data_IF_603170431200
#
_entry.id   IF_603170431200
#
_cell.length_a   1.000
_cell.length_b   1.000
_cell.length_c   1.000
_cell.angle_alpha   90.00
_cell.angle_beta   90.00
_cell.angle_gamma   90.00
#
_symmetry.space_group_name_H-M   'P 1'
#
loop_
_entity.id
_entity.type
_entity.pdbx_description
1 polymer ?
#
# COMPACT_ATOMS: atom_id res chain seq x y z
N UNK A 1 10.27 -18.71 -45.53
CA UNK A 1 10.39 -19.23 -44.87
C UNK A 1 10.13 -17.79 -43.60
N UNK A 2 8.75 -18.12 -42.83
CA UNK A 2 8.95 -16.72 -41.71
C UNK A 2 9.14 -17.02 -40.29
N UNK A 3 10.53 -16.11 -40.19
CA UNK A 3 11.61 -16.13 -39.44
C UNK A 3 10.27 -16.03 -38.10
N UNK A 4 9.99 -16.69 -37.11
CA UNK A 4 9.24 -16.11 -35.97
C UNK A 4 10.31 -14.95 -35.24
N UNK A 5 9.50 -13.84 -35.04
CA UNK A 5 9.65 -13.18 -34.31
C UNK A 5 9.31 -13.16 -32.71
N UNK A 6 10.38 -14.24 -31.70
CA UNK A 6 10.50 -14.24 -31.06
C UNK A 6 10.37 -13.05 -30.05
N UNK A 7 9.11 -12.07 -29.61
CA UNK A 7 8.98 -10.72 -28.99
C UNK A 7 9.34 -11.39 -27.61
N UNK A 8 10.81 -10.77 -26.98
CA UNK A 8 11.11 -11.02 -25.89
C UNK A 8 10.34 -10.76 -24.66
N UNK A 9 10.13 -11.87 -23.74
CA UNK A 9 9.55 -11.73 -22.75
C UNK A 9 10.66 -10.75 -21.61
N UNK A 10 9.39 -9.89 -21.40
CA UNK A 10 10.02 -9.23 -20.69
C UNK A 10 10.39 -9.47 -19.54
N UNK A 11 11.21 -8.72 -18.47
CA UNK A 11 11.51 -9.50 -16.83
C UNK A 11 11.00 -9.05 -15.66
N UNK A 12 10.98 -9.90 -14.73
CA UNK A 12 10.33 -9.16 -13.56
C UNK A 12 10.44 -7.84 -13.60
N UNK A 13 11.85 -7.51 -13.34
CA UNK A 13 12.39 -6.16 -13.26
C UNK A 13 12.23 -5.06 -14.05
N UNK A 14 12.08 -5.28 -15.63
CA UNK A 14 11.58 -4.90 -16.17
C UNK A 14 10.27 -4.19 -16.36
N UNK A 15 9.06 -5.15 -16.13
CA UNK A 15 7.76 -4.69 -15.55
C UNK A 15 7.73 -4.10 -14.58
N UNK A 16 7.93 -4.44 -13.44
CA UNK A 16 8.41 -3.01 -12.25
C UNK A 16 8.96 -2.02 -13.13
N UNK A 17 9.64 -1.53 -13.44
CA UNK A 17 10.34 -0.69 -13.34
C UNK A 17 9.56 0.15 -14.76
N UNK A 18 9.08 -0.51 -15.96
CA UNK A 18 7.61 0.08 -16.82
C UNK A 18 6.33 0.33 -15.72
N UNK A 19 6.13 0.09 -14.80
CA UNK A 19 5.09 0.10 -13.79
C UNK A 19 5.45 1.56 -12.94
N UNK A 20 6.30 1.68 -12.31
CA UNK A 20 7.10 2.73 -11.76
C UNK A 20 7.11 4.04 -12.70
N UNK A 21 7.26 3.71 -13.60
CA UNK A 21 7.68 5.21 -14.68
C UNK A 21 5.91 5.47 -15.20
N UNK A 22 4.81 4.75 -15.12
CA UNK A 22 3.66 5.10 -15.04
C UNK A 22 3.35 5.65 -14.10
N UNK A 23 3.62 5.38 -12.76
CA UNK A 23 3.15 5.62 -11.55
C UNK A 23 3.89 7.20 -11.19
N UNK A 24 5.55 6.63 -11.23
CA UNK A 24 5.78 8.18 -10.66
C UNK A 24 6.92 8.01 -11.79
N UNK A 25 6.65 9.18 -12.78
CA UNK A 25 7.53 9.53 -14.29
C UNK A 25 8.36 10.55 -13.79
N UNK A 26 8.45 10.75 -12.63
CA UNK A 26 9.65 12.14 -12.76
C UNK A 26 10.39 11.75 -11.04
N UNK A 27 10.44 10.06 -10.86
CA UNK A 27 10.91 9.75 -9.63
C UNK A 27 11.10 10.61 -8.59
N UNK A 28 9.80 11.25 -7.90
CA UNK A 28 9.64 11.95 -6.86
C UNK A 28 9.12 10.62 -5.74
N UNK A 29 9.18 9.74 -5.20
CA UNK A 29 8.45 9.35 -4.23
C UNK A 29 10.19 9.00 -2.93
N UNK A 30 11.61 9.36 -3.80
CA UNK A 30 12.41 9.51 -2.67
C UNK A 30 12.16 10.58 -1.91
N UNK A 31 11.58 11.55 -2.78
CA UNK A 31 11.88 13.18 -2.44
C UNK A 31 10.04 13.29 -1.91
N UNK A 32 9.70 12.38 -1.78
CA UNK A 32 7.52 12.84 -1.66
C UNK A 32 7.86 13.56 0.03
N UNK A 33 7.68 14.70 -0.23
CA UNK A 33 7.17 15.71 0.80
C UNK A 33 5.11 15.70 0.59
N UNK A 34 4.53 15.18 1.35
CA UNK A 34 3.10 15.20 0.61
C UNK A 34 2.28 15.00 1.81
N UNK A 35 0.62 15.75 1.80
CA UNK A 35 -0.13 15.10 2.74
C UNK A 35 -0.97 14.77 2.08
N UNK A 36 -1.87 13.42 2.73
CA UNK A 36 -3.40 13.20 1.91
C UNK A 36 -4.35 12.57 2.97
N UNK A 37 -5.77 12.59 2.72
CA UNK A 37 -6.37 11.88 3.38
C UNK A 37 -6.67 10.19 2.99
N UNK A 38 -7.43 9.32 3.89
CA UNK A 38 -7.48 8.44 3.62
C UNK A 38 -8.79 7.76 4.64
N UNK A 39 -9.92 8.04 3.42
CA UNK A 39 -11.70 7.58 4.03
C UNK A 39 -11.38 5.73 4.23
N UNK A 40 -11.47 5.13 5.37
CA UNK A 40 -11.84 4.06 5.52
C UNK A 40 -13.20 3.80 5.37
N UNK A 41 -13.93 2.86 5.02
CA UNK A 41 -15.14 2.36 4.84
C UNK A 41 -15.26 0.55 5.16
N UNK A 42 -15.87 0.51 6.15
CA UNK A 42 -16.33 -0.65 6.90
C UNK A 42 -17.86 -1.14 6.75
N UNK A 43 -18.27 -2.52 6.70
CA UNK A 43 -19.61 -2.88 6.68
C UNK A 43 -19.85 -2.58 7.99
N UNK A 44 -20.98 -1.97 8.19
CA UNK A 44 -21.72 -1.41 9.87
C UNK A 44 -20.33 -1.06 10.83
N UNK A 45 -20.17 0.00 10.39
CA UNK A 45 -18.79 0.92 10.96
C UNK A 45 -19.26 2.34 10.47
N UNK A 46 -19.11 3.42 11.54
CA UNK A 46 -18.99 4.48 10.90
C UNK A 46 -17.46 4.48 10.01
N UNK A 47 -16.97 5.75 9.49
CA UNK A 47 -16.10 5.95 8.70
C UNK A 47 -15.13 6.32 9.75
N UNK A 48 -13.39 6.09 8.94
CA UNK A 48 -12.48 6.17 9.61
C UNK A 48 -12.07 6.97 8.72
N UNK A 49 -11.67 8.38 9.47
CA UNK A 49 -10.64 9.41 8.14
C UNK A 49 -8.89 9.34 8.79
N UNK A 50 -8.06 8.96 8.06
CA UNK A 50 -6.93 9.11 8.27
C UNK A 50 -6.32 10.27 7.71
N UNK A 51 -5.55 11.24 8.61
CA UNK A 51 -4.84 12.06 7.72
C UNK A 51 -3.59 11.82 7.60
N UNK A 52 -2.54 11.49 6.74
CA UNK A 52 -1.17 11.51 6.58
C UNK A 52 -0.62 12.75 6.12
N UNK A 53 0.66 13.03 6.69
CA UNK A 53 1.69 14.04 6.28
C UNK A 53 3.34 12.75 6.51
N UNK A 54 3.18 12.66 5.08
CA UNK A 54 4.70 11.32 5.16
C UNK A 54 6.15 13.51 4.02
N UNK A 55 6.57 12.63 5.13
CA UNK A 55 8.05 13.32 4.44
C UNK A 55 9.49 12.12 4.46
N UNK A 56 9.63 11.90 3.16
CA UNK A 56 10.38 10.69 2.99
C UNK A 56 12.31 11.45 3.73
N UNK A 57 12.35 12.36 2.80
CA UNK A 57 13.58 13.03 3.07
C UNK A 57 14.07 13.61 4.81
N UNK A 58 13.21 13.84 5.03
CA UNK A 58 13.13 14.10 6.85
C UNK A 58 12.91 13.35 7.40
N UNK A 59 12.33 11.98 7.20
CA UNK A 59 12.27 10.76 7.70
C UNK A 59 10.90 11.35 8.71
N UNK A 60 9.97 11.54 8.54
CA UNK A 60 9.03 12.04 9.07
C UNK A 60 7.53 11.85 8.62
N UNK A 61 6.88 11.39 9.77
CA UNK A 61 5.53 10.47 9.70
C UNK A 61 4.78 11.38 10.16
N UNK A 62 3.17 11.94 10.01
CA UNK A 62 2.07 12.16 10.43
C UNK A 62 1.25 11.55 10.64
N UNK A 63 0.35 10.95 11.10
CA UNK A 63 -0.84 10.25 11.73
C UNK A 63 -1.77 10.52 12.12
N UNK A 64 -2.77 11.46 11.75
CA UNK A 64 -4.13 11.63 12.67
C UNK A 64 -5.36 10.92 12.17
N UNK A 65 -5.92 10.37 13.22
CA UNK A 65 -6.61 9.22 12.69
C UNK A 65 -8.32 10.20 13.79
N UNK A 66 -9.18 9.91 13.03
CA UNK A 66 -10.73 10.39 13.55
C UNK A 66 -11.61 9.75 13.06
N UNK A 67 -12.40 8.96 14.59
CA UNK A 67 -13.60 7.86 14.50
C UNK A 67 -14.22 7.94 15.31
N UNK A 68 -15.20 8.28 15.01
CA UNK A 68 -16.94 8.63 16.06
C UNK A 68 -16.21 9.87 16.67
N UNK A 69 -16.42 10.17 18.36
CA UNK A 69 -16.10 10.97 18.38
C UNK A 69 -14.18 10.91 19.06
N UNK A 70 -13.44 10.13 18.82
CA UNK A 70 -12.53 10.15 18.89
C UNK A 70 -11.51 10.39 18.39
N UNK A 71 -9.96 10.86 18.29
CA UNK A 71 -9.07 11.36 17.65
C UNK A 71 -7.87 11.00 18.53
N UNK A 72 -7.28 10.23 17.64
CA UNK A 72 -5.83 10.09 17.81
C UNK A 72 -4.28 10.54 17.09
N UNK A 73 -3.52 10.24 17.57
CA UNK A 73 -2.21 10.88 16.74
C UNK A 73 -0.93 10.21 16.92
N UNK A 74 -0.31 9.58 15.87
CA UNK A 74 1.21 9.55 15.87
C UNK A 74 1.95 10.33 15.13
N UNK A 75 3.18 11.50 15.97
CA UNK A 75 3.89 12.12 14.88
C UNK A 75 5.63 11.44 14.88
N UNK A 76 5.90 10.81 14.46
CA UNK A 76 7.17 10.05 14.05
C UNK A 76 8.08 10.98 13.56
N UNK A 77 8.97 11.21 13.82
CA UNK A 77 10.58 12.06 13.38
C UNK A 77 11.40 11.71 13.53
N UNK A 78 12.44 10.83 13.07
CA UNK A 78 13.27 9.83 12.83
C UNK A 78 13.35 9.31 14.22
N UNK A 79 13.93 9.41 14.86
CA UNK A 79 13.82 8.60 16.42
C UNK A 79 12.49 8.74 17.42
N UNK A 80 12.12 10.16 17.42
CA UNK A 80 11.16 10.83 18.36
C UNK A 80 9.35 9.91 17.81
N UNK A 81 8.81 10.24 18.93
CA UNK A 81 7.62 8.99 18.29
C UNK A 81 6.62 10.21 19.88
N UNK A 82 6.29 10.94 19.15
CA UNK A 82 4.96 11.68 20.11
C UNK A 82 3.32 11.24 19.72
N UNK A 83 2.50 10.80 20.29
CA UNK A 83 1.19 10.38 21.04
C UNK A 83 0.16 11.12 21.23
N UNK A 84 -1.05 11.73 20.87
CA UNK A 84 -1.67 12.05 21.64
C UNK A 84 -3.38 11.35 21.15
N UNK A 85 -3.89 11.72 22.23
CA UNK A 85 -5.81 11.02 22.34
C UNK A 85 -6.23 12.79 22.31
N UNK A 86 -7.70 12.77 21.81
CA UNK A 86 -8.12 13.64 21.74
C UNK A 86 -7.35 15.39 21.92
N UNK A 87 -6.26 15.43 21.41
CA UNK A 87 -5.33 16.62 21.63
C UNK A 87 -4.65 16.41 22.94
N UNK A 88 -4.36 15.36 23.69
CA UNK A 88 -3.41 15.39 24.97
C UNK A 88 -3.18 14.40 24.72
N UNK A 89 -1.41 14.56 25.32
CA UNK A 89 -0.47 13.42 25.08
C UNK A 89 -0.06 13.20 26.60
N UNK A 90 -1.00 14.02 27.45
CA UNK A 90 -1.48 12.86 28.99
C UNK A 90 -2.02 12.03 28.47
N UNK A 91 -1.78 10.70 28.27
CA UNK A 91 -3.19 9.74 28.28
C UNK A 91 -3.01 8.52 29.19
N UNK A 92 -4.09 8.37 29.83
CA UNK A 92 -3.70 7.24 30.68
C UNK A 92 -4.18 5.85 30.24
N UNK A 93 -3.07 5.20 31.41
CA UNK A 93 -2.98 3.32 30.82
C UNK A 93 -3.65 2.85 30.35
N UNK A 94 -5.35 2.90 30.90
CA UNK A 94 -6.56 2.66 30.47
C UNK A 94 -6.63 2.87 28.76
N UNK A 95 -6.75 4.16 28.77
CA UNK A 95 -6.81 4.51 26.57
C UNK A 95 -5.32 4.17 26.18
N UNK A 96 -4.49 3.98 26.72
CA UNK A 96 -3.63 3.53 25.73
C UNK A 96 -3.49 2.11 25.51
N UNK A 97 -4.06 1.46 26.63
CA UNK A 97 -4.63 0.09 26.24
C UNK A 97 -6.26 -0.47 25.61
N UNK A 98 -7.02 0.38 25.60
CA UNK A 98 -8.31 0.49 24.79
C UNK A 98 -8.27 0.72 23.50
N UNK A 99 -6.93 1.63 22.95
CA UNK A 99 -6.39 2.57 21.54
C UNK A 99 -5.61 1.70 20.79
N UNK A 100 -5.24 1.22 22.05
CA UNK A 100 -3.01 0.48 21.76
C UNK A 100 -2.32 1.54 21.49
N UNK A 101 -2.54 2.33 21.53
CA UNK A 101 -1.85 3.98 21.44
C UNK A 101 0.13 3.58 22.13
N UNK A 102 0.85 3.28 21.42
CA UNK A 102 2.05 3.06 21.56
C UNK A 102 2.90 2.99 20.29
N UNK A 103 4.70 3.52 20.38
CA UNK A 103 5.60 3.61 19.44
C UNK A 103 5.49 2.42 18.35
N UNK A 104 5.75 1.36 18.90
CA UNK A 104 5.65 0.38 18.10
C UNK A 104 4.31 0.43 16.77
N UNK A 105 3.30 0.46 17.62
CA UNK A 105 2.06 0.43 16.57
C UNK A 105 2.23 1.43 15.65
N UNK A 106 2.60 3.16 16.13
CA UNK A 106 2.80 4.14 15.67
C UNK A 106 4.14 3.77 14.28
N UNK A 107 5.04 3.04 14.58
CA UNK A 107 5.54 2.54 13.61
C UNK A 107 5.30 1.65 12.71
N UNK A 108 4.69 0.66 13.36
CA UNK A 108 3.63 -0.24 12.53
C UNK A 108 3.01 0.31 10.72
N UNK A 109 1.98 1.31 11.58
CA UNK A 109 0.98 2.59 11.16
C UNK A 109 2.04 3.25 9.77
N UNK A 110 3.06 3.49 10.30
CA UNK A 110 4.52 4.43 8.87
C UNK A 110 4.29 3.49 8.23
N UNK A 111 5.04 2.40 8.17
CA UNK A 111 5.30 0.94 7.37
C UNK A 111 4.06 0.90 6.39
N UNK A 112 2.74 0.68 6.99
CA UNK A 112 1.30 0.07 6.35
C UNK A 112 1.34 1.34 5.21
N UNK A 113 1.27 2.53 5.89
CA UNK A 113 0.76 3.64 4.61
C UNK A 113 2.17 4.04 3.78
N UNK A 114 3.10 3.61 4.37
CA UNK A 114 4.25 4.15 3.26
C UNK A 114 4.37 3.38 2.14
N UNK A 115 4.18 2.06 2.77
CA UNK A 115 4.05 1.09 2.04
C UNK A 115 2.91 0.76 1.16
N UNK A 116 1.69 0.83 1.28
CA UNK A 116 0.37 0.99 0.22
C UNK A 116 0.57 2.02 -0.52
N UNK A 117 0.71 3.29 -0.14
CA UNK A 117 0.70 4.32 -0.99
C UNK A 117 1.81 4.72 -1.70
N UNK A 118 3.07 3.91 -1.54
CA UNK A 118 4.25 4.20 -2.04
C UNK A 118 4.32 3.18 -3.31
N UNK A 119 3.54 1.83 -3.13
CA UNK A 119 3.81 1.10 -4.30
C UNK A 119 3.49 1.84 -5.83
N UNK A 120 4.15 0.93 -6.97
CA UNK A 120 4.86 0.29 -6.61
C UNK A 120 6.51 0.44 -6.31
N UNK A 121 6.72 1.92 -6.25
CA UNK A 121 7.87 2.32 -6.18
C UNK A 121 8.93 1.29 -4.95
N UNK A 122 7.85 1.15 -3.70
CA UNK A 122 8.17 0.66 -2.92
C UNK A 122 8.74 -1.14 -2.68
N UNK A 123 8.34 -1.79 -4.16
CA UNK A 123 9.42 -2.85 -4.38
C UNK A 123 10.38 -2.94 -4.94
N UNK A 124 10.83 -1.64 -4.98
CA UNK A 124 12.83 -1.58 -5.27
C UNK A 124 13.22 -1.76 -3.83
N UNK A 125 12.68 -1.51 -2.75
CA UNK A 125 13.05 -1.55 -1.18
C UNK A 125 14.21 -2.81 -0.90
N UNK A 126 15.02 -2.19 -0.18
CA UNK A 126 15.54 -3.37 0.68
C UNK A 126 15.43 -4.82 1.27
N UNK A 127 15.21 -5.86 0.72
CA UNK A 127 14.12 -7.15 1.60
C UNK A 127 13.24 -7.44 -0.15
N UNK A 128 12.60 -6.84 -0.59
CA UNK A 128 11.88 -7.08 -1.85
C UNK A 128 12.55 -8.03 -2.30
N UNK A 129 11.89 -9.39 -3.00
CA UNK A 129 12.56 -10.11 -3.80
C UNK A 129 11.91 -10.53 -4.71
N UNK A 130 11.74 -9.82 -5.75
CA UNK A 130 11.19 -9.84 -7.13
C UNK A 130 11.18 -10.85 -8.38
N UNK A 131 10.72 -11.71 -7.90
CA UNK A 131 10.46 -12.89 -9.26
C UNK A 131 10.65 -12.45 -10.55
N UNK A 132 12.38 -13.24 -11.31
CA UNK A 132 12.44 -12.80 -12.67
C UNK A 132 11.35 -12.65 -13.55
N UNK A 133 10.58 -13.87 -13.58
CA UNK A 133 9.35 -14.13 -14.26
C UNK A 133 8.56 -13.50 -14.15
N UNK A 134 7.93 -12.46 -15.56
CA UNK A 134 6.38 -12.40 -15.85
C UNK A 134 5.40 -13.45 -16.06
N UNK A 135 4.34 -13.55 -14.81
CA UNK A 135 3.44 -14.46 -15.54
C UNK A 135 2.41 -13.81 -15.94
N UNK A 136 1.06 -14.56 -16.81
CA UNK A 136 0.30 -13.83 -17.45
C UNK A 136 -1.28 -15.02 -16.64
N UNK A 137 -2.22 -13.78 -15.96
CA UNK A 137 -3.09 -14.55 -15.30
C UNK A 137 -3.96 -13.86 -15.62
N UNK A 138 -5.46 -14.09 -15.29
CA UNK A 138 -6.59 -13.86 -15.61
C UNK A 138 -7.19 -13.81 -14.81
N UNK A 139 -7.77 -12.30 -13.83
CA UNK A 139 -8.58 -12.12 -12.70
C UNK A 139 -9.75 -11.31 -12.94
N UNK A 140 -10.54 -11.88 -12.12
CA UNK A 140 -12.29 -10.90 -12.66
C UNK A 140 -12.16 -10.82 -14.02
N UNK A 141 -11.99 -11.37 -14.94
CA UNK A 141 -12.38 -11.51 -15.99
C UNK A 141 -11.29 -10.38 -17.21
N UNK A 142 -10.59 -10.21 -16.22
CA UNK A 142 -9.33 -9.24 -17.07
C UNK A 142 -8.13 -10.00 -17.53
N UNK A 143 -7.29 -9.90 -18.42
CA UNK A 143 -5.92 -10.66 -18.05
C UNK A 143 -5.00 -9.18 -17.72
N UNK A 144 -3.97 -9.98 -17.18
CA UNK A 144 -3.18 -8.89 -16.75
C UNK A 144 -1.62 -9.85 -16.44
N UNK A 145 -0.54 -8.64 -16.95
CA UNK A 145 0.89 -9.08 -16.40
C UNK A 145 1.26 -8.92 -14.45
N UNK A 146 1.76 -10.14 -14.05
CA UNK A 146 1.87 -10.79 -13.11
C UNK A 146 3.24 -10.50 -12.14
N UNK A 147 3.67 -10.43 -11.39
CA UNK A 147 4.65 -10.12 -10.65
C UNK A 147 4.45 -10.82 -9.27
N UNK A 148 5.29 -11.86 -8.70
CA UNK A 148 5.29 -12.76 -7.17
C UNK A 148 6.22 -12.02 -7.00
N UNK A 149 6.45 -11.19 -5.59
CA UNK A 149 7.40 -10.36 -4.98
C UNK A 149 7.18 -11.29 -3.40
N UNK A 150 8.65 -11.84 -2.76
CA UNK A 150 8.64 -12.17 -1.61
C UNK A 150 9.10 -11.32 -1.00
N UNK A 151 9.71 -11.16 0.20
CA UNK A 151 10.49 -10.28 1.20
C UNK A 151 11.18 -11.47 2.06
N UNK A 152 12.53 -10.86 2.17
CA UNK A 152 13.60 -11.23 3.55
C UNK A 152 12.73 -11.48 5.10
N UNK A 153 12.86 -12.80 5.57
CA UNK A 153 12.06 -12.53 6.78
C UNK A 153 12.19 -11.52 8.12
N UNK A 154 13.11 -10.56 7.97
CA UNK A 154 12.93 -9.82 8.62
C UNK A 154 12.16 -8.44 8.38
N UNK A 155 11.52 -8.45 7.09
CA UNK A 155 11.05 -7.59 6.66
C UNK A 155 9.28 -8.01 6.90
N UNK A 156 8.83 -9.86 6.22
CA UNK A 156 7.88 -9.83 6.13
C UNK A 156 7.91 -11.49 5.33
N UNK A 157 6.68 -12.59 6.02
CA UNK A 157 6.91 -13.85 5.65
C UNK A 157 5.45 -13.79 4.07
N UNK A 158 5.10 -12.83 4.25
CA UNK A 158 3.99 -13.12 2.36
C UNK A 158 4.37 -12.75 1.48
N UNK A 159 3.40 -13.72 0.89
CA UNK A 159 4.32 -13.53 -0.08
C UNK A 159 2.81 -13.08 -1.11
N UNK A 160 3.57 -11.57 -2.11
CA UNK A 160 2.39 -11.16 -2.97
C UNK A 160 2.39 -11.34 -4.33
N UNK A 161 1.34 -10.63 -4.76
CA UNK A 161 1.26 -11.16 -6.31
C UNK A 161 0.73 -9.67 -7.13
N UNK A 162 1.53 -8.64 -7.48
CA UNK A 162 0.92 -7.37 -8.14
C UNK A 162 0.06 -7.63 -9.51
N UNK A 163 -0.65 -6.93 -9.78
CA UNK A 163 -1.10 -7.35 -11.25
C UNK A 163 -1.25 -5.64 -11.73
N UNK A 164 -0.30 -6.05 -13.21
CA UNK A 164 -0.38 -4.63 -13.96
C UNK A 164 -1.17 -5.20 -15.54
N UNK A 165 -1.89 -3.54 -15.70
CA UNK A 165 -2.81 -3.74 -17.03
C UNK A 165 -1.07 -4.12 -18.39
N UNK A 166 -1.76 -4.95 -19.41
CA UNK A 166 -0.51 -5.34 -20.04
C UNK A 166 -0.24 -3.52 -21.09
N UNK A 167 -1.11 -2.91 -21.01
CA UNK A 167 -1.12 -2.17 -21.54
C UNK A 167 -0.02 -0.65 -20.99
N UNK A 168 -0.57 -0.32 -20.32
CA UNK A 168 -0.02 0.83 -20.04
C UNK A 168 0.70 0.80 -18.86
N UNK A 169 1.26 -0.96 -18.00
CA UNK A 169 1.36 -1.10 -16.93
C UNK A 169 1.31 -0.56 -15.64
N UNK A 170 -0.19 -0.38 -15.54
CA UNK A 170 -0.48 0.43 -14.40
C UNK A 170 -0.80 -1.15 -13.72
N UNK A 171 -0.57 -0.52 -12.16
CA UNK A 171 -0.88 -1.66 -11.14
C UNK A 171 -2.21 -1.43 -10.57
N UNK A 172 -3.10 -2.20 -10.46
CA UNK A 172 -4.60 -2.53 -10.95
C UNK A 172 -4.93 -3.68 -9.67
N UNK A 173 -4.57 -4.55 -9.09
CA UNK A 173 -4.71 -5.18 -7.91
C UNK A 173 -3.19 -5.90 -7.50
N UNK A 174 -3.60 -5.69 -6.16
CA UNK A 174 -2.45 -6.38 -5.18
C UNK A 174 -3.35 -7.22 -4.76
N UNK A 175 -2.58 -8.80 -4.53
CA UNK A 175 -3.24 -9.67 -3.09
C UNK A 175 -1.94 -10.35 -2.82
N UNK A 176 -1.84 -10.99 -1.56
CA UNK A 176 -1.19 -11.67 -0.79
C UNK A 176 -1.72 -12.73 0.18
N UNK A 177 -0.93 -13.18 0.29
CA UNK A 177 -0.71 -14.94 0.97
C UNK A 177 -0.14 -15.35 2.23
N UNK A 178 -1.00 -15.20 3.29
CA UNK A 178 0.34 -15.51 4.52
C UNK A 178 1.29 -17.47 3.91
N UNK A 179 -0.01 -18.32 3.34
CA UNK A 179 0.17 -19.66 2.89
C UNK A 179 -0.78 -19.65 1.83
N UNK A 180 0.17 -19.60 0.50
CA UNK A 180 -0.30 -19.90 -0.99
C UNK A 180 -1.28 -21.19 -1.00
N UNK A 181 -1.13 -22.39 -0.71
CA UNK A 181 -1.70 -23.60 -0.36
C UNK A 181 -2.81 -23.32 0.55
N UNK A 182 -2.96 -22.83 1.52
CA UNK A 182 -4.31 -22.59 1.99
C UNK A 182 -5.31 -21.51 1.58
N UNK A 183 -4.83 -20.82 0.60
CA UNK A 183 -5.60 -19.65 -0.27
C UNK A 183 -6.15 -18.55 1.24
N UNK A 184 -5.15 -18.17 2.09
CA UNK A 184 -5.03 -17.46 3.27
C UNK A 184 -5.03 -16.03 2.73
N UNK A 185 -5.18 -14.86 3.53
CA UNK A 185 -5.08 -13.87 3.14
C UNK A 185 -5.73 -12.73 2.14
N UNK A 186 -5.44 -11.70 1.55
CA UNK A 186 -6.11 -10.93 0.72
C UNK A 186 -6.16 -10.73 -0.73
N UNK A 187 -6.67 -9.71 -1.28
CA UNK A 187 -6.92 -9.03 -2.51
C UNK A 187 -7.16 -7.81 -2.06
N UNK A 188 -7.04 -6.97 -3.40
CA UNK A 188 -7.16 -5.40 -3.00
C UNK A 188 -7.28 -5.01 -4.46
N UNK A 189 -8.39 -4.50 -5.22
CA UNK A 189 -8.86 -4.25 -6.24
C UNK A 189 -8.61 -2.60 -6.24
N UNK A 190 -8.02 -2.08 -7.27
CA UNK A 190 -7.57 -0.96 -7.13
C UNK A 190 -8.41 -0.08 -8.17
N UNK A 191 -8.77 0.67 -8.09
CA UNK A 191 -9.46 1.99 -9.28
C UNK A 191 -9.51 3.11 -9.11
N UNK A 192 -9.42 4.14 -10.45
CA UNK A 192 -8.92 5.74 -10.28
C UNK A 192 -7.65 6.20 -9.84
N UNK A 193 -7.37 6.97 -10.25
CA UNK A 193 -6.27 7.75 -10.00
C UNK A 193 -6.32 9.31 -8.77
N UNK A 194 -5.50 9.22 -7.97
CA UNK A 194 -5.42 10.41 -7.18
C UNK A 194 -3.54 10.98 -7.64
N UNK A 195 -3.69 11.94 -7.59
CA UNK A 195 -2.46 12.39 -8.27
C UNK A 195 -1.98 13.50 -7.32
N UNK A 196 -0.77 13.16 -5.92
CA UNK A 196 -0.12 13.53 -5.33
C UNK A 196 1.40 13.55 -5.61
N UNK A 197 1.97 15.30 -5.14
CA UNK A 197 3.40 15.58 -6.06
C UNK A 197 3.87 15.00 -6.95
N UNK A 198 2.84 14.88 -7.87
CA UNK A 198 3.58 14.60 -9.08
C UNK A 198 3.29 12.99 -9.67
N UNK A 199 2.88 12.09 -8.21
CA UNK A 199 2.89 10.48 -8.11
C UNK A 199 1.28 10.26 -8.61
N UNK A 200 0.98 9.62 -9.39
CA UNK A 200 -0.40 8.86 -9.48
C UNK A 200 -0.44 7.53 -8.49
N UNK A 201 -1.23 7.93 -7.65
CA UNK A 201 -1.74 6.99 -6.88
C UNK A 201 -2.93 5.71 -7.57
N UNK A 202 -3.07 5.43 -6.50
CA UNK A 202 -4.53 4.46 -6.84
C UNK A 202 -5.55 5.09 -6.02
N UNK A 203 -6.56 5.57 -5.88
CA UNK A 203 -7.81 6.13 -5.62
C UNK A 203 -8.13 5.56 -4.65
N UNK A 204 -8.99 4.44 -5.08
CA UNK A 204 -9.60 3.50 -4.20
C UNK A 204 -9.02 2.12 -4.02
N UNK A 205 -8.94 1.54 -2.86
CA UNK A 205 -8.59 0.47 -2.73
C UNK A 205 -9.59 -0.99 -1.94
N UNK A 206 -10.41 -1.25 -2.38
CA UNK A 206 -11.67 -2.58 -2.09
C UNK A 206 -10.74 -4.26 -1.58
N UNK A 207 -11.30 -4.15 -0.41
CA UNK A 207 -10.59 -5.09 -0.08
C UNK A 207 -11.13 -6.40 0.18
N UNK A 208 -10.63 -7.37 -0.17
CA UNK A 208 -11.70 -9.09 -0.06
C UNK A 208 -10.92 -9.67 0.57
N UNK A 209 -11.46 -11.16 1.24
CA UNK A 209 -10.50 -12.44 1.71
C UNK A 209 -10.60 -13.04 0.05
N UNK A 210 -9.57 -13.62 0.01
CA UNK A 210 -8.82 -14.63 -1.06
C UNK A 210 -9.93 -15.68 -1.23
N UNK A 211 -10.32 -16.64 0.19
CA UNK A 211 -10.74 -18.00 0.48
C UNK A 211 -12.56 -17.97 0.05
N UNK A 212 -13.13 -17.18 0.08
CA UNK A 212 -14.30 -16.65 -0.34
C UNK A 212 -14.95 -15.66 -0.91
N UNK A 213 -14.14 -14.24 -1.29
CA UNK A 213 -14.40 -12.89 -1.76
C UNK A 213 -15.27 -11.89 -0.76
N UNK A 214 -15.13 -12.77 0.31
CA UNK A 214 -15.62 -11.66 1.81
C UNK A 214 -15.36 -10.58 1.67
N UNK A 215 -15.96 -9.41 1.15
CA UNK A 215 -15.89 -8.06 1.33
C UNK A 215 -15.10 -7.33 2.23
N UNK A 216 -14.19 -6.78 2.68
CA UNK A 216 -13.87 -5.76 4.10
C UNK A 216 -13.94 -4.65 4.28
N UNK A 217 -14.06 -3.61 3.52
CA UNK A 217 -14.01 -2.06 3.38
C UNK A 217 -13.24 -1.90 2.10
N UNK A 218 -13.39 -0.78 1.98
CA UNK A 218 -12.56 0.04 0.78
C UNK A 218 -12.07 1.33 1.45
N UNK A 219 -10.58 1.62 1.23
CA UNK A 219 -9.55 2.81 1.58
C UNK A 219 -9.99 4.02 -0.02
N UNK A 220 -10.53 5.02 0.51
CA UNK A 220 -10.66 6.07 -0.74
C UNK A 220 -9.89 7.23 -0.27
N UNK A 221 -8.35 7.49 -1.34
CA UNK A 221 -7.76 8.09 -1.22
C UNK A 221 -8.81 9.54 -1.19
N UNK A 222 -8.34 10.93 -0.86
CA UNK A 222 -8.76 11.84 -1.14
C UNK A 222 -7.42 13.12 -0.80
N UNK A 223 -7.68 13.97 -1.67
CA UNK A 223 -6.60 14.93 -1.48
C UNK A 223 -8.02 16.06 -1.26
N UNK A 224 -7.68 17.01 -0.05
CA UNK A 224 -8.21 18.04 0.64
C UNK A 224 -8.38 19.33 -0.71
#
# INVERSE_FOLDING_TARGET
>A
MVCPIMGQKISGQELLDRSIAFHDPNKQWHQFDGQFKVVMKTPNSTDRISSIILNNPEQNFTLTVEKDSDTYSYVLKKNECQISLNDNTNISEADRTKFKLNCERGNMMKNYYSYLYGLPMKLKDPGAIVDPTVYKKTFKNKEYLVLRVGYDLEVGEDIWYFYFDPMSYAMEVYQFFHDETKKDGEYILLSGLEIIEGIKMPKTRAWYYNKDNTYLGTDILTIN
#
